data_IF_836162092454
#
_entry.id   IF_836162092454
#
_cell.length_a   1.000
_cell.length_b   1.000
_cell.length_c   1.000
_cell.angle_alpha   90.00
_cell.angle_beta   90.00
_cell.angle_gamma   90.00
#
_symmetry.space_group_name_H-M   'P 1'
#
loop_
_entity.id
_entity.type
_entity.pdbx_description
1 polymer ?
#
# COMPACT_ATOMS: atom_id res chain seq x y z
N UNK A 1 22.46 11.09 10.86
CA UNK A 1 21.36 10.83 12.31
C UNK A 1 20.52 9.87 11.21
N UNK A 2 20.39 8.76 11.51
CA UNK A 2 19.47 7.29 10.73
C UNK A 2 18.24 7.83 11.02
N UNK A 3 17.15 7.47 10.18
CA UNK A 3 15.81 7.85 9.64
C UNK A 3 14.95 6.68 11.05
N UNK A 4 13.95 7.36 11.84
CA UNK A 4 13.34 6.21 12.33
C UNK A 4 11.96 5.47 11.93
N UNK A 5 11.31 4.98 12.21
CA UNK A 5 9.97 4.50 12.42
C UNK A 5 8.75 5.36 12.12
N UNK A 6 9.36 6.12 12.72
CA UNK A 6 8.64 7.37 13.20
C UNK A 6 8.14 8.32 12.18
N UNK A 7 9.51 9.05 11.77
CA UNK A 7 9.98 9.46 10.36
C UNK A 7 9.46 9.28 9.46
N UNK A 8 9.42 7.85 9.21
CA UNK A 8 9.07 7.04 8.13
C UNK A 8 7.25 6.96 7.81
N UNK A 9 6.30 6.89 9.44
CA UNK A 9 4.99 7.19 9.65
C UNK A 9 4.49 8.46 9.46
N UNK A 10 5.60 9.77 9.91
CA UNK A 10 4.96 10.77 9.43
C UNK A 10 4.71 10.93 8.02
N UNK A 11 5.70 10.66 6.83
CA UNK A 11 5.83 10.53 5.14
C UNK A 11 4.91 9.87 5.30
N UNK A 12 4.46 8.92 5.36
CA UNK A 12 3.32 8.02 5.06
C UNK A 12 1.91 8.74 5.48
N UNK A 13 1.89 9.53 6.53
CA UNK A 13 0.87 9.79 6.92
C UNK A 13 0.82 11.19 5.73
N UNK A 14 1.19 11.58 5.29
CA UNK A 14 1.33 13.15 3.92
C UNK A 14 0.71 12.30 2.52
N UNK A 15 1.53 10.55 2.33
CA UNK A 15 1.34 10.66 1.25
C UNK A 15 0.11 9.64 1.18
N UNK A 16 -0.22 8.77 1.73
CA UNK A 16 -1.04 7.54 1.71
C UNK A 16 -2.57 8.04 1.47
N UNK A 17 -3.23 9.13 2.10
CA UNK A 17 -4.30 9.84 1.56
C UNK A 17 -4.44 10.70 0.01
N UNK A 18 -3.17 11.06 -0.56
CA UNK A 18 -3.04 11.30 -1.71
C UNK A 18 -3.13 9.95 -2.72
N UNK A 19 -2.09 9.39 -2.01
CA UNK A 19 -2.47 8.01 -3.13
C UNK A 19 -3.64 7.18 -3.17
N UNK A 20 -4.04 7.03 -2.20
CA UNK A 20 -6.02 6.62 -2.37
C UNK A 20 -6.55 7.39 -3.32
N UNK A 21 -6.44 8.64 -2.77
CA UNK A 21 -7.32 9.44 -4.03
C UNK A 21 -7.10 9.70 -5.57
N UNK A 22 -5.63 9.22 -5.89
CA UNK A 22 -5.43 9.37 -7.01
C UNK A 22 -5.52 7.47 -7.80
N UNK A 23 -5.48 6.36 -6.64
CA UNK A 23 -5.43 5.29 -6.99
C UNK A 23 -7.06 5.29 -7.33
N UNK A 24 -8.08 6.16 -6.68
CA UNK A 24 -9.51 6.06 -6.91
C UNK A 24 -10.05 6.76 -8.36
N UNK A 25 -9.64 7.18 -9.21
CA UNK A 25 -9.19 7.98 -9.80
C UNK A 25 -9.18 7.49 -11.18
N UNK A 26 -7.69 6.71 -11.12
CA UNK A 26 -7.43 6.25 -11.90
C UNK A 26 -7.24 4.34 -11.88
N UNK A 27 -7.64 4.06 -11.16
CA UNK A 27 -7.57 2.59 -11.05
C UNK A 27 -8.22 1.84 -12.44
N UNK A 28 -7.52 0.83 -12.91
CA UNK A 28 -8.05 -0.06 -13.61
C UNK A 28 -8.34 -1.41 -12.92
N UNK A 29 -9.50 -2.19 -13.94
CA UNK A 29 -10.52 -3.66 -13.35
C UNK A 29 -9.00 -4.38 -13.14
N UNK A 30 -7.66 -4.36 -13.92
CA UNK A 30 -6.31 -5.46 -13.66
C UNK A 30 -6.18 -4.41 -11.90
N UNK A 31 -5.82 -3.01 -11.77
CA UNK A 31 -5.51 -2.72 -10.42
C UNK A 31 -6.41 -2.83 -9.06
N UNK A 32 -7.64 -3.02 -9.68
CA UNK A 32 -8.91 -3.27 -8.86
C UNK A 32 -8.57 -4.81 -8.31
N UNK A 33 -8.38 -5.81 -9.21
CA UNK A 33 -8.32 -6.94 -8.85
C UNK A 33 -6.42 -7.24 -8.18
N UNK A 34 -5.64 -6.88 -8.49
CA UNK A 34 -4.34 -7.05 -7.59
C UNK A 34 -4.83 -6.22 -5.94
N UNK A 35 -5.51 -4.87 -5.82
CA UNK A 35 -5.40 -4.49 -4.33
C UNK A 35 -6.17 -5.84 -4.01
N UNK A 36 -7.43 -6.45 -4.49
CA UNK A 36 -8.73 -6.69 -3.55
C UNK A 36 -7.91 -8.28 -3.60
N UNK A 37 -6.66 -9.30 -4.30
CA UNK A 37 -6.02 -9.70 -4.05
C UNK A 37 -5.09 -9.61 -2.89
N UNK A 38 -4.24 -8.77 -2.80
CA UNK A 38 -3.39 -8.28 -1.81
C UNK A 38 -4.52 -8.27 -0.14
N UNK A 39 -5.57 -7.53 -0.68
CA UNK A 39 -6.94 -7.87 0.56
C UNK A 39 -7.20 -9.67 1.46
N UNK A 40 -6.86 -10.43 0.31
CA UNK A 40 -7.10 -11.31 0.38
C UNK A 40 -6.38 -12.11 1.39
N UNK A 41 -4.68 -12.17 0.34
CA UNK A 41 -3.94 -12.72 1.35
C UNK A 41 -2.92 -11.94 2.92
N UNK A 42 -3.75 -10.58 3.28
CA UNK A 42 -3.81 -10.18 4.41
C UNK A 42 -5.03 -11.07 5.40
N UNK A 43 -6.10 -11.08 4.74
CA UNK A 43 -6.96 -12.07 5.71
C UNK A 43 -6.68 -13.44 6.19
N UNK A 44 -6.34 -13.96 5.05
CA UNK A 44 -5.57 -15.39 5.58
C UNK A 44 -4.35 -15.55 6.40
N UNK A 45 -3.23 -14.41 5.78
CA UNK A 45 -2.21 -14.05 7.36
C UNK A 45 -2.99 -13.99 8.63
N UNK A 46 -3.61 -13.16 8.56
CA UNK A 46 -4.62 -12.82 9.99
C UNK A 46 -5.23 -14.24 10.26
N UNK A 47 -5.76 -14.80 9.97
CA UNK A 47 -6.92 -15.68 10.08
C UNK A 47 -5.40 -16.89 10.46
N UNK A 48 -4.48 -16.90 10.10
CA UNK A 48 -3.81 -18.29 10.08
C UNK A 48 -2.34 -18.18 11.00
N UNK A 49 -2.19 -16.66 11.25
CA UNK A 49 -1.12 -16.55 12.42
C UNK A 49 -1.78 -15.55 13.87
N UNK A 50 -2.85 -14.71 13.57
CA UNK A 50 -2.95 -13.66 14.47
C UNK A 50 -2.58 -12.13 14.40
N UNK A 51 -1.91 -12.06 12.91
CA UNK A 51 -1.67 -11.03 12.95
C UNK A 51 -1.43 -10.89 11.32
N UNK A 52 -1.18 -9.73 10.80
CA UNK A 52 -0.99 -9.03 9.37
C UNK A 52 0.88 -8.84 9.46
N UNK A 53 0.85 -9.85 8.84
CA UNK A 53 2.69 -9.62 8.00
C UNK A 53 3.03 -8.70 7.52
N UNK A 54 4.53 -8.09 7.50
CA UNK A 54 5.18 -7.27 6.86
C UNK A 54 4.71 -7.16 5.63
N UNK A 55 5.37 -8.36 5.16
CA UNK A 55 4.86 -8.87 3.56
C UNK A 55 3.42 -8.60 2.63
N UNK A 56 2.37 -9.31 3.49
CA UNK A 56 0.89 -9.05 2.96
C UNK A 56 0.36 -7.36 3.15
N UNK A 57 0.82 -6.89 3.96
CA UNK A 57 0.90 -4.93 4.27
C UNK A 57 1.24 -4.30 3.07
N UNK A 58 2.75 -4.76 2.94
CA UNK A 58 3.53 -4.05 1.80
C UNK A 58 2.76 -4.08 0.67
N UNK A 59 2.61 -5.31 0.21
CA UNK A 59 1.93 -5.61 -0.69
C UNK A 59 0.87 -5.06 -1.22
N UNK A 60 0.06 -4.65 -0.13
CA UNK A 60 -1.12 -3.80 0.00
C UNK A 60 -0.97 -2.82 -0.35
N UNK A 61 0.02 -2.05 0.44
CA UNK A 61 0.42 -0.58 0.23
C UNK A 61 0.91 -0.38 -1.34
N UNK A 62 1.49 -1.48 -1.74
CA UNK A 62 2.07 -1.04 -3.00
C UNK A 62 0.86 -1.14 -4.15
N UNK A 63 -0.04 -1.94 -4.09
CA UNK A 63 -0.81 -2.27 -4.79
C UNK A 63 -1.88 -0.98 -5.38
N UNK A 64 -2.41 -0.09 -4.15
CA UNK A 64 -2.97 0.61 -4.03
C UNK A 64 -1.98 1.70 -4.33
N UNK A 65 -0.56 2.31 -4.04
CA UNK A 65 0.18 3.20 -4.73
C UNK A 65 0.37 2.75 -6.51
N UNK A 66 0.38 1.80 -6.81
CA UNK A 66 0.59 1.51 -8.57
C UNK A 66 -0.34 2.15 -9.12
N UNK A 67 -1.63 1.32 -8.44
CA UNK A 67 -3.00 2.39 -9.08
C UNK A 67 -3.30 3.95 -9.52
N UNK A 68 -2.10 4.80 -8.57
CA UNK A 68 -2.52 6.19 -8.79
C UNK A 68 -1.46 6.24 -10.01
N UNK A 69 -0.63 5.42 -11.04
CA UNK A 69 -0.49 5.94 -12.50
C UNK A 69 0.63 6.68 -11.84
N UNK A 70 1.32 7.49 -10.33
CA UNK A 70 2.24 8.03 -10.40
C UNK A 70 3.55 7.44 -10.34
N UNK A 71 4.58 7.49 -11.18
CA UNK A 71 6.22 6.75 -10.97
C UNK A 71 6.69 7.57 -10.48
N UNK A 72 6.95 8.59 -9.64
CA UNK A 72 6.96 9.23 -8.56
C UNK A 72 6.41 9.13 -6.96
N UNK A 73 5.71 8.78 -6.77
CA UNK A 73 5.43 8.37 -6.03
C UNK A 73 4.90 6.84 -5.29
N UNK A 74 5.07 5.95 -6.69
CA UNK A 74 5.34 4.79 -6.46
C UNK A 74 7.15 4.47 -6.19
N UNK A 75 7.85 5.48 -6.79
CA UNK A 75 9.46 5.01 -5.93
C UNK A 75 9.28 5.78 -5.02
N UNK A 76 8.69 6.74 -3.94
CA UNK A 76 8.75 7.18 -2.79
C UNK A 76 8.47 6.75 -2.05
N UNK A 77 7.15 5.60 -2.09
CA UNK A 77 6.55 4.41 -1.36
C UNK A 77 7.35 2.94 -1.35
N UNK A 78 8.30 2.95 -2.27
CA UNK A 78 9.21 1.57 -2.39
C UNK A 78 10.09 0.99 -1.42
#
# INVERSE_FOLDING_TARGET
DEATLDDLLEVRLGLECNAAMLAAQRATEADLKAIKKSLEEMAEDLEGTGKIGTGPDTAFHMAVTFSTKNPVLIHLMR
#
